data_IF_363690886206
#
_entry.id   IF_363690886206
#
_cell.length_a   1.000
_cell.length_b   1.000
_cell.length_c   1.000
_cell.angle_alpha   90.00
_cell.angle_beta   90.00
_cell.angle_gamma   90.00
#
_symmetry.space_group_name_H-M   'P 1'
#
loop_
_entity.id
_entity.type
_entity.pdbx_description
1 polymer ?
#
# COMPACT_ATOMS: atom_id res chain seq x y z
N UNK A 1 11.83 -2.67 3.14
CA UNK A 1 10.79 -3.81 4.13
C UNK A 1 11.06 -4.94 4.20
N UNK A 2 11.09 -5.42 5.31
CA UNK A 2 11.42 -6.83 4.83
C UNK A 2 10.38 -7.57 5.37
N UNK A 3 10.51 -8.49 3.43
CA UNK A 3 9.58 -9.57 3.17
C UNK A 3 10.43 -10.73 3.06
N UNK A 4 11.13 -11.06 3.45
CA UNK A 4 11.84 -12.30 3.45
C UNK A 4 11.35 -13.62 3.89
N UNK A 5 9.71 -13.67 4.40
CA UNK A 5 9.18 -14.57 4.94
C UNK A 5 8.51 -14.94 3.29
N UNK A 6 8.20 -14.11 1.99
CA UNK A 6 7.59 -14.43 1.08
C UNK A 6 8.90 -15.56 0.11
N UNK A 7 8.17 -16.74 0.12
CA UNK A 7 8.84 -17.41 -1.25
C UNK A 7 8.24 -18.47 -2.06
N UNK A 8 7.58 -17.21 -2.87
CA UNK A 8 7.22 -17.01 -4.04
C UNK A 8 8.34 -17.55 -5.09
N UNK A 9 7.87 -18.77 -5.91
CA UNK A 9 9.30 -18.34 -7.33
C UNK A 9 9.05 -16.93 -7.95
N UNK A 10 8.18 -16.90 -8.30
CA UNK A 10 7.99 -15.70 -9.02
C UNK A 10 5.94 -15.07 -8.45
N UNK A 11 6.12 -13.78 -8.59
CA UNK A 11 5.09 -13.23 -7.93
C UNK A 11 4.50 -11.63 -8.96
N UNK A 12 3.45 -11.81 -9.32
CA UNK A 12 3.17 -10.65 -9.81
C UNK A 12 2.27 -9.55 -8.91
N UNK A 13 2.56 -8.35 -9.15
CA UNK A 13 2.21 -7.36 -7.97
C UNK A 13 1.67 -6.16 -8.58
N UNK A 14 0.10 -5.97 -8.37
CA UNK A 14 -0.63 -4.97 -8.49
C UNK A 14 -0.97 -4.23 -7.76
N UNK A 15 -0.96 -2.43 -7.71
CA UNK A 15 -1.49 -1.75 -6.91
C UNK A 15 -2.67 -0.51 -7.38
N UNK A 16 -3.56 -0.68 -7.00
CA UNK A 16 -4.85 0.21 -7.67
C UNK A 16 -4.85 1.24 -6.67
N UNK A 17 -4.66 2.67 -6.66
CA UNK A 17 -5.06 3.69 -6.51
C UNK A 17 -6.33 3.98 -6.21
N UNK A 18 -7.77 3.49 -6.02
CA UNK A 18 -8.76 3.80 -6.09
C UNK A 18 -9.66 5.05 -4.68
N UNK A 19 -8.76 5.70 -4.20
CA UNK A 19 -9.20 6.75 -2.96
C UNK A 19 -9.87 7.39 -3.35
N UNK A 20 -10.78 7.81 -3.28
CA UNK A 20 -12.15 8.11 -3.71
C UNK A 20 -11.46 9.92 -3.99
N UNK A 21 -10.61 10.20 -3.28
CA UNK A 21 -10.10 11.99 -3.28
C UNK A 21 -9.25 11.65 -4.63
N UNK A 22 -8.51 11.02 -5.14
CA UNK A 22 -7.66 10.77 -6.11
C UNK A 22 -8.71 10.44 -7.48
N UNK A 23 -9.63 9.84 -7.45
CA UNK A 23 -9.90 8.96 -8.27
C UNK A 23 -11.09 10.43 -8.75
N UNK A 24 -11.75 11.39 -8.10
CA UNK A 24 -12.76 12.55 -8.50
C UNK A 24 -11.83 13.34 -8.74
N UNK A 25 -10.26 13.85 -8.34
CA UNK A 25 -9.04 14.80 -8.92
C UNK A 25 -9.13 15.65 -7.70
N UNK A 26 -9.44 15.28 -6.38
CA UNK A 26 -10.21 16.31 -5.40
C UNK A 26 -8.81 16.57 -4.98
N UNK A 27 -7.66 15.45 -5.03
CA UNK A 27 -6.32 15.27 -4.55
C UNK A 27 -5.85 14.74 -5.56
N UNK A 28 -4.32 15.09 -5.52
CA UNK A 28 -3.36 14.55 -6.74
C UNK A 28 -3.03 13.10 -6.33
N UNK A 29 -2.44 11.96 -7.54
CA UNK A 29 -2.29 10.70 -6.46
C UNK A 29 -1.17 10.71 -5.37
N UNK A 30 -0.13 11.76 -5.85
CA UNK A 30 0.93 11.97 -4.87
C UNK A 30 0.65 11.67 -3.41
N UNK A 31 -0.60 12.02 -2.92
CA UNK A 31 -1.23 12.50 -1.56
C UNK A 31 -0.98 11.04 -0.87
N UNK A 32 0.06 11.90 0.54
CA UNK A 32 0.41 10.47 1.41
C UNK A 32 0.09 10.78 2.35
N UNK A 33 -0.77 11.89 3.03
CA UNK A 33 -1.46 12.59 4.26
C UNK A 33 -2.00 13.84 4.50
N UNK A 34 -2.04 14.06 5.73
CA UNK A 34 -2.42 15.61 6.27
C UNK A 34 -1.62 16.15 7.35
N UNK A 35 -0.86 17.05 7.47
CA UNK A 35 -0.33 17.69 8.97
C UNK A 35 -1.11 18.93 8.98
N UNK A 36 -1.34 18.91 10.37
CA UNK A 36 -2.48 20.43 10.59
C UNK A 36 -1.60 21.26 11.06
N UNK A 37 -1.92 22.16 11.26
CA UNK A 37 -1.02 23.75 11.57
C UNK A 37 -1.72 23.61 13.24
N UNK A 38 -1.00 24.51 14.32
CA UNK A 38 -1.74 24.77 15.71
C UNK A 38 -2.86 24.97 15.43
N UNK A 39 -3.84 25.53 14.72
CA UNK A 39 -4.92 25.99 14.48
C UNK A 39 -6.31 24.81 13.64
N UNK A 40 -5.36 23.44 13.77
CA UNK A 40 -5.80 22.46 13.23
C UNK A 40 -6.41 22.73 11.67
N UNK A 41 -5.85 23.12 10.89
CA UNK A 41 -5.68 23.48 9.44
C UNK A 41 -5.53 22.45 8.91
N UNK A 42 -5.75 21.24 7.96
CA UNK A 42 -5.09 20.15 7.26
C UNK A 42 -4.27 20.59 5.71
N UNK A 43 -3.11 20.86 5.78
CA UNK A 43 -2.06 21.00 4.95
C UNK A 43 -2.19 19.23 3.63
N UNK A 44 -2.20 19.30 3.08
CA UNK A 44 -2.00 17.98 2.07
C UNK A 44 -0.30 17.94 2.03
N UNK A 45 -0.02 16.38 2.37
CA UNK A 45 1.76 15.90 2.47
C UNK A 45 1.22 14.96 1.23
N UNK A 46 2.77 15.63 0.17
CA UNK A 46 2.88 14.63 -0.62
C UNK A 46 4.14 13.65 -0.91
N UNK A 47 3.93 13.02 -1.71
CA UNK A 47 5.59 12.17 -2.35
C UNK A 47 6.77 13.06 -2.36
N UNK A 48 7.76 12.87 -1.72
CA UNK A 48 9.17 13.81 -2.24
C UNK A 48 9.15 13.92 -3.88
N UNK A 49 8.85 12.79 -4.57
CA UNK A 49 9.05 12.93 -5.91
C UNK A 49 7.98 13.55 -6.68
N UNK A 50 7.03 14.14 -5.88
CA UNK A 50 5.49 13.80 -6.61
C UNK A 50 5.01 13.09 -7.32
N UNK A 51 5.39 11.45 -7.46
CA UNK A 51 4.98 10.88 -8.21
C UNK A 51 3.78 10.27 -7.25
N UNK A 52 2.93 9.15 -8.11
CA UNK A 52 1.74 8.79 -7.60
C UNK A 52 2.55 7.16 -6.13
N UNK A 53 1.67 7.94 -4.95
CA UNK A 53 1.96 7.74 -3.69
C UNK A 53 2.20 5.98 -3.49
N UNK A 54 0.76 5.09 -4.29
CA UNK A 54 0.70 4.00 -4.09
C UNK A 54 1.87 3.02 -5.25
N UNK A 55 1.99 3.70 -6.33
CA UNK A 55 2.77 3.27 -7.46
C UNK A 55 4.19 3.09 -6.78
N UNK A 56 4.65 4.05 -5.92
CA UNK A 56 6.21 4.16 -4.97
C UNK A 56 6.32 2.54 -3.90
N UNK A 57 4.74 2.58 -3.34
CA UNK A 57 5.04 1.47 -2.70
C UNK A 57 5.00 -0.07 -3.40
N UNK A 58 4.49 0.00 -4.53
CA UNK A 58 4.28 -1.18 -5.45
C UNK A 58 5.75 -1.71 -5.61
N UNK A 59 6.32 -0.38 -6.18
CA UNK A 59 7.94 -0.03 -6.48
C UNK A 59 8.67 -1.19 -5.35
N UNK A 60 8.61 -0.24 -4.46
CA UNK A 60 9.13 -0.98 -3.05
C UNK A 60 9.25 -1.93 -2.54
N UNK A 61 8.12 -2.39 -2.69
CA UNK A 61 7.56 -4.04 -2.25
C UNK A 61 7.92 -5.11 -3.54
N UNK A 62 8.51 -4.68 -4.38
CA UNK A 62 8.67 -5.34 -5.63
C UNK A 62 10.20 -5.42 -5.71
N UNK A 63 10.92 -4.13 -5.55
CA UNK A 63 12.25 -4.31 -5.14
C UNK A 63 12.72 -4.91 -3.47
N UNK A 64 11.74 -5.33 -2.66
CA UNK A 64 12.28 -5.97 -1.64
C UNK A 64 12.23 -7.54 -1.64
N UNK A 65 10.69 -7.49 -2.93
CA UNK A 65 11.08 -8.93 -3.25
C UNK A 65 12.28 -10.01 -3.39
N UNK A 66 11.97 -8.78 -4.84
CA UNK A 66 13.85 -9.39 -5.66
C UNK A 66 14.78 -9.39 -4.35
N UNK A 67 15.13 -8.53 -3.47
CA UNK A 67 15.81 -8.52 -2.89
C UNK A 67 15.89 -10.00 -1.70
N UNK A 68 14.84 -10.49 -1.72
CA UNK A 68 14.47 -11.78 -1.04
C UNK A 68 14.72 -13.21 -1.39
N UNK A 69 14.83 -13.04 -2.95
CA UNK A 69 15.00 -13.99 -3.97
C UNK A 69 13.47 -14.84 -4.03
N UNK A 70 12.49 -13.73 -4.18
CA UNK A 70 11.16 -13.82 -5.53
C UNK A 70 11.22 -13.17 -6.17
N UNK A 71 11.15 -13.68 -7.74
CA UNK A 71 11.11 -12.43 -8.88
C UNK A 71 9.43 -12.41 -8.81
N UNK A 72 9.35 -11.14 -8.59
CA UNK A 72 8.75 -9.79 -8.49
C UNK A 72 8.78 -9.12 -9.79
N UNK A 73 7.30 -9.25 -10.60
CA UNK A 73 7.30 -8.19 -11.59
C UNK A 73 5.95 -6.93 -11.30
N UNK A 74 5.92 -5.78 -11.53
CA UNK A 74 5.74 -4.72 -11.21
C UNK A 74 4.71 -4.95 -12.43
N UNK A 75 3.21 -5.18 -11.97
CA UNK A 75 2.15 -4.71 -13.16
C UNK A 75 1.54 -3.01 -12.96
N UNK A 76 1.97 -2.01 -14.11
CA UNK A 76 1.61 -1.11 -14.23
C UNK A 76 0.07 -0.74 -13.81
N UNK A 77 -0.40 0.64 -13.09
CA UNK A 77 -1.80 0.82 -12.88
C UNK A 77 -1.59 2.08 -12.98
N UNK A 78 -3.06 2.68 -13.32
CA UNK A 78 -3.50 3.80 -13.12
C UNK A 78 -4.96 4.34 -12.35
N UNK A 79 -5.09 5.05 -11.86
CA UNK A 79 -6.18 5.21 -10.70
C UNK A 79 -7.59 5.18 -11.43
N UNK A 80 -7.66 5.57 -12.58
CA UNK A 80 -8.64 5.86 -14.00
C UNK A 80 -9.20 4.89 -14.50
N UNK A 81 -7.74 3.70 -14.24
CA UNK A 81 -8.67 1.74 -14.18
C UNK A 81 -9.59 1.31 -13.82
N UNK A 82 -10.42 0.78 -13.79
CA UNK A 82 -11.37 -0.53 -13.57
C UNK A 82 -10.46 -1.24 -12.93
N UNK A 83 -11.12 -2.04 -12.08
CA UNK A 83 -10.58 -3.16 -11.40
C UNK A 83 -10.15 -4.57 -12.10
N UNK A 84 -11.23 -4.64 -12.96
CA UNK A 84 -11.07 -6.08 -13.76
C UNK A 84 -9.90 -5.67 -15.06
N UNK A 85 -9.53 -4.32 -15.76
CA UNK A 85 -8.41 -4.55 -16.17
C UNK A 85 -7.31 -4.55 -16.13
N UNK A 86 -6.94 -4.06 -14.68
CA UNK A 86 -6.12 -4.57 -14.01
C UNK A 86 -5.31 -5.61 -13.63
N UNK A 87 -6.78 -6.42 -13.42
CA UNK A 87 -6.59 -7.99 -12.77
C UNK A 87 -6.27 -8.52 -14.00
N UNK A 88 -7.16 -8.02 -15.29
CA UNK A 88 -6.47 -9.08 -16.67
C UNK A 88 -4.87 -8.37 -16.98
N UNK A 89 -4.66 -7.45 -16.78
CA UNK A 89 -3.35 -7.12 -16.86
C UNK A 89 -2.48 -7.88 -15.93
N UNK A 90 -2.94 -8.08 -14.91
CA UNK A 90 -2.03 -9.08 -14.09
C UNK A 90 -1.92 -10.36 -14.38
N UNK A 91 -2.81 -10.83 -14.93
CA UNK A 91 -3.08 -12.78 -15.05
C UNK A 91 -2.02 -12.62 -16.20
N UNK A 92 -2.00 -11.22 -17.17
CA UNK A 92 -0.95 -11.79 -18.15
C UNK A 92 0.25 -11.66 -17.86
N UNK A 93 0.75 -11.80 -16.43
CA UNK A 93 2.17 -11.24 -16.03
C UNK A 93 2.79 -12.47 -15.87
N UNK A 94 2.54 -14.01 -16.58
CA UNK A 94 3.30 -15.25 -16.55
C UNK A 94 3.81 -15.63 -15.02
N UNK A 95 3.25 -15.23 -14.29
CA UNK A 95 4.44 -15.20 -12.79
C UNK A 95 3.03 -16.36 -11.94
N UNK A 96 4.00 -17.19 -11.45
CA UNK A 96 3.11 -18.28 -10.72
C UNK A 96 2.04 -17.83 -9.47
N UNK A 97 2.41 -16.85 -8.66
CA UNK A 97 1.29 -16.34 -7.93
C UNK A 97 0.99 -14.84 -8.35
N UNK A 98 0.28 -14.41 -8.04
CA UNK A 98 -0.13 -13.03 -8.30
C UNK A 98 -0.85 -12.45 -6.98
N UNK A 99 -0.53 -11.13 -6.64
CA UNK A 99 -1.22 -10.15 -5.73
C UNK A 99 -1.50 -9.05 -6.32
N UNK A 100 -2.67 -8.74 -6.10
CA UNK A 100 -3.56 -7.66 -6.24
C UNK A 100 -4.16 -6.48 -5.25
N UNK A 101 -3.49 -5.05 -4.71
CA UNK A 101 -4.25 -4.73 -3.74
C UNK A 101 -5.18 -3.43 -4.16
N UNK A 102 -5.84 -3.27 -3.64
CA UNK A 102 -7.03 -1.70 -4.17
C UNK A 102 -7.43 -1.36 -3.11
N UNK A 103 -6.64 0.19 -2.86
CA UNK A 103 -6.74 1.24 -1.81
C UNK A 103 -7.69 1.90 -1.89
N UNK A 104 -8.71 1.83 -1.23
CA UNK A 104 -10.15 2.71 -1.09
C UNK A 104 -9.45 4.00 0.10
N UNK A 105 -8.90 3.65 1.07
CA UNK A 105 -8.48 4.45 1.64
C UNK A 105 -6.86 4.20 2.32
N UNK A 106 -5.79 5.64 2.19
CA UNK A 106 -4.65 5.24 2.51
C UNK A 106 -3.99 6.21 3.29
N UNK A 107 -3.60 6.76 3.55
CA UNK A 107 -3.18 8.47 4.19
C UNK A 107 -2.80 8.26 5.90
N UNK A 108 -2.13 9.33 6.66
CA UNK A 108 -1.69 9.48 7.59
C UNK A 108 -2.25 11.13 7.80
N UNK A 109 -2.83 11.58 8.99
CA UNK A 109 -3.17 12.90 9.47
C UNK A 109 -2.31 12.97 11.07
N UNK A 110 -1.47 14.09 10.85
CA UNK A 110 -1.31 14.49 12.49
C UNK A 110 -1.64 15.84 12.41
N UNK A 111 -1.99 15.26 13.86
CA UNK A 111 -2.38 16.62 15.08
C UNK A 111 -2.31 16.39 16.41
N UNK A 112 -1.19 16.87 16.98
CA UNK A 112 -1.16 16.10 18.43
C UNK A 112 -0.83 15.30 18.41
N UNK A 113 -1.41 14.18 18.27
CA UNK A 113 -1.76 12.69 18.32
C UNK A 113 -1.93 12.30 16.46
N UNK A 114 -0.50 11.63 15.77
CA UNK A 114 -0.33 11.08 14.19
C UNK A 114 -1.65 9.40 14.39
N UNK A 115 -2.17 9.88 13.37
CA UNK A 115 -2.90 8.45 13.32
C UNK A 115 -2.47 8.05 11.40
N UNK A 116 -2.69 7.10 11.17
CA UNK A 116 -2.48 6.25 10.15
C UNK A 116 -3.97 5.37 9.59
N UNK A 117 -4.41 6.32 8.39
CA UNK A 117 -5.81 5.28 7.83
C UNK A 117 -5.88 4.47 6.93
N UNK A 118 -6.05 3.53 6.76
CA UNK A 118 -6.15 2.74 5.58
C UNK A 118 -7.58 2.06 5.57
N UNK A 119 -7.74 1.43 4.54
CA UNK A 119 -8.72 0.85 3.76
C UNK A 119 -9.00 0.05 2.23
N UNK A 120 -8.14 -1.10 2.28
CA UNK A 120 -7.88 -1.56 1.12
C UNK A 120 -8.13 -3.43 1.18
N UNK A 121 -8.78 -3.90 -0.47
CA UNK A 121 -8.12 -5.54 -0.34
C UNK A 121 -7.05 -5.72 -0.92
N UNK A 122 -6.67 -7.39 -0.74
CA UNK A 122 -5.73 -7.91 -0.89
C UNK A 122 -6.58 -8.78 -1.32
N UNK A 123 -6.14 -9.66 -2.53
CA UNK A 123 -6.64 -11.00 -3.33
C UNK A 123 -5.25 -11.34 -4.02
N UNK A 124 -5.20 -12.85 -3.43
CA UNK A 124 -3.99 -13.40 -3.70
C UNK A 124 -4.05 -14.74 -5.00
N UNK A 125 -3.33 -14.52 -5.96
CA UNK A 125 -4.28 -15.25 -7.25
C UNK A 125 -2.99 -16.93 -7.20
N UNK A 126 -4.13 -17.77 -7.59
CA UNK A 126 -2.99 -18.95 -8.27
C UNK A 126 -2.01 -18.76 -9.71
N UNK A 127 -1.17 -19.45 -10.18
CA UNK A 127 -0.85 -19.68 -11.88
C UNK A 127 -2.15 -20.03 -12.46
N UNK A 128 -3.26 -20.47 -12.31
CA UNK A 128 -4.13 -20.67 -13.01
C UNK A 128 -5.54 -19.38 -13.09
N UNK A 129 -5.13 -18.43 -12.24
CA UNK A 129 -6.09 -17.33 -11.62
C UNK A 129 -6.72 -16.95 -11.15
N UNK A 130 -7.06 -18.30 -9.98
CA UNK A 130 -8.04 -18.38 -9.28
C UNK A 130 -7.34 -17.58 -8.09
N UNK A 131 -8.61 -17.01 -7.47
CA UNK A 131 -8.47 -16.48 -5.78
C UNK A 131 -8.06 -17.83 -4.90
N UNK A 132 -6.62 -17.49 -4.34
CA UNK A 132 -6.82 -18.48 -3.12
C UNK A 132 -6.63 -17.80 -1.32
N UNK A 133 -6.35 -16.43 -1.63
CA UNK A 133 -6.88 -15.79 -0.53
C UNK A 133 -7.67 -14.27 -1.08
N UNK A 134 -8.08 -13.81 0.36
CA UNK A 134 -8.81 -12.45 0.15
C UNK A 134 -9.24 -12.26 1.57
N UNK A 135 -8.38 -10.81 1.49
CA UNK A 135 -8.71 -10.36 3.05
C UNK A 135 -8.92 -8.79 3.06
N UNK A 136 -9.83 -8.32 3.38
CA UNK A 136 -10.03 -6.47 3.49
C UNK A 136 -8.81 -6.49 5.14
N UNK A 137 -8.06 -5.26 4.79
CA UNK A 137 -7.24 -4.45 6.02
C UNK A 137 -7.92 -2.98 6.07
N UNK A 138 -8.88 -2.83 7.18
CA UNK A 138 -9.23 -1.67 7.73
C UNK A 138 -8.49 -1.11 9.08
N UNK A 139 -8.50 -0.31 9.14
CA UNK A 139 -7.70 0.60 10.70
C UNK A 139 -7.82 2.11 10.65
N UNK A 140 -7.89 2.49 11.76
CA UNK A 140 -7.45 3.75 12.36
C UNK A 140 -6.52 3.54 13.00
N UNK A 141 -5.36 3.48 12.97
CA UNK A 141 -4.15 3.10 13.65
C UNK A 141 -3.39 4.36 14.19
N UNK A 142 -3.19 4.36 15.56
CA UNK A 142 -2.36 5.39 16.39
C UNK A 142 -1.30 5.21 16.27
N UNK A 143 0.04 5.98 15.92
CA UNK A 143 1.15 5.94 15.48
C UNK A 143 1.89 6.86 16.72
N UNK A 144 1.80 7.41 17.46
CA UNK A 144 2.09 8.03 18.78
C UNK A 144 1.83 9.37 18.94
N UNK A 145 2.03 10.49 19.25
CA UNK A 145 2.29 11.99 19.31
C UNK A 145 1.48 12.70 21.04
N UNK A 146 1.86 13.61 21.28
CA UNK A 146 1.25 14.13 22.07
C UNK A 146 0.66 15.28 22.31
N UNK A 147 -0.51 15.67 22.57
CA UNK A 147 -1.48 16.72 22.81
C UNK A 147 -0.44 18.46 23.00
N UNK A 148 0.83 17.91 24.18
CA UNK A 148 1.50 18.66 24.41
C UNK A 148 2.98 19.02 23.48
N UNK A 149 3.21 18.13 22.54
CA UNK A 149 4.31 18.37 21.38
C UNK A 149 3.64 18.27 20.35
N UNK A 150 3.55 19.38 19.63
CA UNK A 150 2.54 19.80 18.11
C UNK A 150 3.33 19.37 16.82
N UNK A 151 5.31 19.25 17.41
CA UNK A 151 5.77 18.47 15.73
C UNK A 151 6.20 17.87 15.93
N UNK A 152 5.82 16.34 16.42
CA UNK A 152 6.56 15.36 16.38
C UNK A 152 7.05 14.97 14.89
N UNK A 153 7.88 13.89 15.41
CA UNK A 153 8.97 13.38 13.97
C UNK A 153 8.33 12.61 13.22
N UNK A 154 7.05 13.48 12.28
CA UNK A 154 5.88 13.18 11.26
C UNK A 154 6.83 12.53 10.32
N UNK A 155 7.80 13.10 9.84
CA UNK A 155 8.98 12.97 8.24
C UNK A 155 9.18 11.58 8.97
N UNK A 156 9.52 10.83 9.65
CA UNK A 156 10.23 9.50 10.51
C UNK A 156 9.31 8.75 10.99
N UNK A 157 7.88 8.94 11.28
CA UNK A 157 7.12 8.00 11.72
C UNK A 157 6.20 7.34 10.79
N UNK A 158 5.81 8.59 9.69
CA UNK A 158 4.26 8.30 8.84
C UNK A 158 5.39 7.14 7.74
N UNK A 159 6.81 6.95 7.11
CA UNK A 159 7.71 6.28 6.50
C UNK A 159 7.30 5.02 7.16
N UNK A 160 7.84 4.83 8.27
CA UNK A 160 8.09 3.74 8.96
C UNK A 160 7.12 3.18 9.88
N UNK A 161 5.75 3.95 9.47
CA UNK A 161 4.34 3.34 9.72
C UNK A 161 3.91 2.47 8.48
N UNK A 162 4.38 3.32 6.94
CA UNK A 162 3.52 2.23 5.71
C UNK A 162 4.40 1.28 5.70
N UNK A 163 5.50 1.42 5.92
CA UNK A 163 6.34 0.28 5.52
C UNK A 163 6.24 -1.01 6.59
N UNK A 164 6.16 -0.38 7.92
CA UNK A 164 5.38 -1.56 8.92
C UNK A 164 4.25 -2.23 8.31
N UNK A 165 2.57 -1.55 8.09
CA UNK A 165 1.74 -1.71 7.73
C UNK A 165 2.03 -3.04 6.60
N UNK A 166 2.72 -2.62 5.56
CA UNK A 166 2.88 -3.71 4.47
C UNK A 166 3.68 -4.44 4.68
N UNK A 167 4.44 -4.83 5.45
CA UNK A 167 4.83 -5.86 5.70
C UNK A 167 4.06 -6.65 7.17
N UNK A 168 3.52 -5.66 7.55
CA UNK A 168 2.34 -6.55 8.41
C UNK A 168 1.26 -7.59 7.08
N UNK A 169 0.49 -6.58 6.36
CA UNK A 169 0.34 -7.31 5.23
C UNK A 169 0.57 -8.61 4.30
N UNK A 170 1.75 -8.49 4.53
CA UNK A 170 2.75 -10.05 3.56
C UNK A 170 2.87 -11.06 4.36
N UNK A 171 2.70 -10.44 5.80
CA UNK A 171 3.37 -11.35 7.38
C UNK A 171 1.71 -11.74 8.03
N UNK A 172 0.96 -11.63 7.09
CA UNK A 172 -0.65 -12.17 7.65
C UNK A 172 -0.62 -13.68 6.93
N UNK A 173 -1.04 -14.29 8.45
CA UNK A 173 -0.96 -16.03 7.99
C UNK A 173 -1.41 -16.34 6.28
N UNK A 174 -2.67 -15.85 6.28
CA UNK A 174 -3.96 -16.14 5.05
C UNK A 174 -3.12 -15.63 3.83
N UNK A 175 -2.52 -14.51 3.83
CA UNK A 175 -1.66 -13.81 2.55
C UNK A 175 -0.29 -14.40 2.59
N UNK A 176 0.53 -14.87 4.20
CA UNK A 176 1.51 -15.76 3.27
C UNK A 176 1.72 -17.11 3.36
N UNK A 177 0.61 -17.76 3.95
CA UNK A 177 0.16 -19.49 3.45
C UNK A 177 -0.22 -18.95 1.92
N UNK A 178 -1.03 -18.37 1.36
CA UNK A 178 -1.05 -18.21 -0.14
C UNK A 178 -0.33 -17.93 -0.96
N UNK A 179 0.96 -17.04 -0.64
CA UNK A 179 2.00 -17.04 -1.37
C UNK A 179 2.68 -17.97 -1.14
N UNK A 180 3.29 -18.59 -0.05
CA UNK A 180 3.89 -19.98 -0.34
C UNK A 180 3.81 -21.39 -0.65
N UNK A 181 2.37 -21.46 -0.54
CA UNK A 181 1.63 -22.45 -1.12
C UNK A 181 0.85 -22.47 -2.87
#
# INVERSE_FOLDING_TARGET
MDLSAVKAESLGVALLDHRPSVVKGRRKPSLTGYMRSCAGIPYPMSTTTGCNFIDEIAINMTESLNRSNTKATKVSTNFKQDENTVKQNLFNSESEKKIFIVFRELHTDGYGIQFLYYDFDVSVFDNSNKTIAFKQFHEKRKLGGNAAITNGRYKEYMPKAIVKLFEDVLNDTAILDALNN
#
